data_IF_405297086431
#
_entry.id   IF_405297086431
#
_cell.length_a   1.000
_cell.length_b   1.000
_cell.length_c   1.000
_cell.angle_alpha   90.00
_cell.angle_beta   90.00
_cell.angle_gamma   90.00
#
_symmetry.space_group_name_H-M   'P 1'
#
loop_
_entity.id
_entity.type
_entity.pdbx_description
1 polymer ?
#
# COMPACT_ATOMS: atom_id res chain seq x y z
N UNK A 1 -2.33 -15.79 -0.87
CA UNK A 1 -2.83 -14.39 -0.54
C UNK A 1 -2.47 -14.13 0.35
N UNK A 2 -2.57 -14.49 1.68
CA UNK A 2 -2.79 -14.00 2.93
C UNK A 2 -1.07 -13.41 3.46
N UNK A 3 -0.03 -13.76 2.95
CA UNK A 3 1.31 -13.05 2.70
C UNK A 3 1.16 -11.39 2.20
N UNK A 4 0.48 -11.20 0.92
CA UNK A 4 0.54 -10.83 -0.20
C UNK A 4 -1.05 -9.47 0.91
N UNK A 5 -2.08 -9.66 1.13
CA UNK A 5 -3.34 -9.47 2.10
C UNK A 5 -2.50 -8.81 3.30
N UNK A 6 -1.58 -9.21 4.02
CA UNK A 6 -0.94 -8.46 5.25
C UNK A 6 -0.38 -7.53 4.82
N UNK A 7 0.45 -7.99 3.94
CA UNK A 7 1.52 -6.96 3.35
C UNK A 7 1.02 -5.71 3.06
N UNK A 8 -0.03 -5.48 2.20
CA UNK A 8 -1.42 -4.72 1.52
C UNK A 8 -1.78 -3.54 3.05
N UNK A 9 -2.24 -4.42 3.72
CA UNK A 9 -2.93 -4.16 5.12
C UNK A 9 -2.02 -3.49 5.67
N UNK A 10 -0.40 -3.83 6.08
CA UNK A 10 0.79 -3.49 6.57
C UNK A 10 1.34 -1.77 6.09
N UNK A 11 0.89 -2.19 4.70
CA UNK A 11 1.19 -0.39 3.75
C UNK A 11 -0.07 0.24 3.92
N UNK A 12 -0.99 0.00 4.07
CA UNK A 12 -1.86 0.76 3.95
C UNK A 12 -1.52 1.64 5.54
N UNK A 13 -1.78 0.81 6.93
CA UNK A 13 -1.48 1.63 7.96
C UNK A 13 0.21 2.72 8.02
N UNK A 14 0.97 2.04 7.30
CA UNK A 14 1.89 2.29 7.07
C UNK A 14 1.94 4.13 6.41
N UNK A 15 1.16 3.97 5.58
CA UNK A 15 1.06 5.39 4.56
C UNK A 15 0.48 5.91 5.38
N UNK A 16 -0.92 6.15 6.43
CA UNK A 16 -1.72 7.10 7.10
C UNK A 16 -1.02 7.20 8.14
N UNK A 17 0.29 6.16 8.97
CA UNK A 17 1.15 6.99 10.09
C UNK A 17 1.93 7.88 8.66
N UNK A 18 2.58 8.04 8.07
CA UNK A 18 3.41 8.84 7.14
C UNK A 18 2.49 9.92 6.84
N UNK A 19 1.24 9.47 6.50
CA UNK A 19 0.59 11.07 5.73
C UNK A 19 0.35 11.88 7.85
N UNK A 20 0.04 11.44 8.65
CA UNK A 20 -0.21 12.40 9.99
C UNK A 20 1.01 12.84 10.52
N UNK A 21 2.38 12.71 9.70
CA UNK A 21 3.30 13.30 10.29
C UNK A 21 4.60 13.18 9.60
N UNK A 22 4.36 13.51 8.21
CA UNK A 22 5.15 13.76 6.89
C UNK A 22 5.88 15.24 7.13
N UNK A 23 7.13 15.33 7.56
CA UNK A 23 7.39 16.61 7.60
C UNK A 23 8.77 16.63 6.34
N UNK A 24 8.81 17.98 6.08
CA UNK A 24 9.97 18.31 5.16
C UNK A 24 9.82 19.20 3.74
N UNK A 25 10.36 19.41 3.00
CA UNK A 25 10.31 20.21 1.62
C UNK A 25 9.35 19.17 0.58
N UNK A 26 7.97 19.60 0.68
CA UNK A 26 7.17 19.07 0.07
C UNK A 26 6.08 18.29 1.20
N UNK A 27 6.59 17.90 2.17
CA UNK A 27 5.43 17.48 2.85
C UNK A 27 4.30 17.76 2.57
N UNK A 28 3.98 18.58 2.21
CA UNK A 28 1.61 19.13 2.25
C UNK A 28 1.90 18.36 0.94
N UNK A 29 1.94 17.94 -0.15
CA UNK A 29 1.88 16.83 -1.33
C UNK A 29 1.75 15.36 -0.64
N UNK A 30 3.37 15.31 -0.39
CA UNK A 30 3.07 14.08 0.37
C UNK A 30 1.77 13.21 1.16
N UNK A 31 1.39 14.54 2.19
CA UNK A 31 0.57 14.28 2.80
C UNK A 31 -0.79 13.58 2.37
N UNK A 32 -1.02 14.49 1.13
CA UNK A 32 -2.25 14.43 0.30
C UNK A 32 -1.95 13.02 -0.55
N UNK A 33 -1.12 12.98 -0.96
CA UNK A 33 -0.81 11.63 -2.12
C UNK A 33 -0.87 10.44 -1.01
N UNK A 34 -0.21 10.41 0.35
CA UNK A 34 -0.67 9.52 1.62
C UNK A 34 -2.12 9.32 1.86
N UNK A 35 -2.73 10.35 2.04
CA UNK A 35 -3.96 10.56 2.39
C UNK A 35 -4.96 9.23 1.00
N UNK A 36 -5.00 9.91 -0.03
CA UNK A 36 -5.34 9.17 -1.15
C UNK A 36 -5.22 7.65 -1.20
N UNK A 37 -3.78 7.41 -1.28
CA UNK A 37 -3.01 5.97 -1.00
C UNK A 37 -4.05 5.32 -0.18
N UNK A 38 -4.02 5.71 0.95
CA UNK A 38 -4.58 4.55 2.43
C UNK A 38 -5.80 4.91 2.23
N UNK A 39 -6.97 5.48 1.90
CA UNK A 39 -8.16 5.43 1.59
C UNK A 39 -8.49 4.81 0.25
N UNK A 40 -7.61 4.73 -0.71
CA UNK A 40 -8.08 4.13 -2.26
C UNK A 40 -7.72 2.71 -1.85
N UNK A 41 -6.77 2.14 -0.95
CA UNK A 41 -6.15 1.02 -0.75
C UNK A 41 -6.94 0.07 0.06
N UNK A 42 -7.96 0.54 0.94
CA UNK A 42 -8.91 -0.23 1.54
C UNK A 42 -9.91 -0.95 0.97
N UNK A 43 -10.51 0.24 -0.03
CA UNK A 43 -11.57 -0.73 -0.93
C UNK A 43 -10.72 -1.69 -1.28
N UNK A 44 -9.89 -1.57 -2.22
CA UNK A 44 -9.54 -2.49 -3.01
C UNK A 44 -8.61 -4.14 -2.32
N UNK A 45 -7.98 -3.69 -1.24
CA UNK A 45 -7.94 -4.83 0.31
C UNK A 45 -9.16 -5.73 0.25
N UNK A 46 -10.33 -4.85 0.49
CA UNK A 46 -11.65 -5.54 0.60
C UNK A 46 -12.18 -6.48 -0.31
N UNK A 47 -12.13 -5.62 -1.37
CA UNK A 47 -12.72 -6.39 -2.57
C UNK A 47 -11.56 -7.71 -2.81
N UNK A 48 -10.49 -7.65 -3.00
CA UNK A 48 -9.29 -8.99 -3.33
C UNK A 48 -9.73 -9.85 -2.37
N UNK A 49 -9.66 -9.62 -0.94
CA UNK A 49 -9.86 -10.44 0.40
C UNK A 49 -11.09 -11.06 0.32
N UNK A 50 -12.22 -10.77 -0.31
CA UNK A 50 -13.30 -10.68 -0.05
C UNK A 50 -13.32 -12.03 -1.56
N UNK A 51 -13.20 -11.88 -2.48
CA UNK A 51 -12.97 -12.01 -3.47
C UNK A 51 -12.53 -13.58 -3.50
N UNK A 52 -11.54 -13.93 -3.15
CA UNK A 52 -10.65 -14.99 -2.59
C UNK A 52 -11.33 -15.52 -1.42
N UNK A 53 -11.72 -15.03 -0.47
CA UNK A 53 -12.36 -15.77 0.67
C UNK A 53 -13.80 -16.55 0.09
N UNK A 54 -14.63 -15.82 -0.74
CA UNK A 54 -15.46 -16.50 -1.67
C UNK A 54 -15.08 -17.78 -2.28
N UNK A 55 -13.96 -17.58 -2.67
CA UNK A 55 -13.82 -18.89 -3.46
C UNK A 55 -12.96 -20.09 -2.72
N UNK A 56 -12.03 -19.79 -1.83
CA UNK A 56 -11.07 -20.37 -1.22
C UNK A 56 -11.09 -20.67 0.04
N UNK A 57 -12.85 -19.86 0.89
CA UNK A 57 -12.41 -19.57 2.20
C UNK A 57 -12.02 -18.56 2.92
N UNK A 58 -11.87 -19.12 4.08
CA UNK A 58 -11.16 -17.79 4.93
C UNK A 58 -9.73 -17.80 5.33
N UNK A 59 -8.85 -16.71 5.42
CA UNK A 59 -7.85 -16.71 5.34
C UNK A 59 -7.82 -16.28 6.65
N UNK A 60 -6.33 -16.39 7.13
CA UNK A 60 -5.82 -15.92 8.65
C UNK A 60 -4.57 -14.92 8.38
N UNK A 61 -4.56 -13.81 8.59
CA UNK A 61 -3.82 -12.70 8.43
C UNK A 61 -2.55 -12.77 9.12
N UNK A 62 -1.71 -12.50 9.19
CA UNK A 62 -1.04 -12.29 10.20
C UNK A 62 -0.77 -10.38 10.73
N UNK A 63 -0.31 -10.81 11.87
CA UNK A 63 0.14 -9.06 12.10
C UNK A 63 0.71 -8.23 11.52
N UNK A 64 0.07 -7.37 11.77
CA UNK A 64 0.83 -5.81 11.48
C UNK A 64 2.42 -6.09 12.09
N UNK A 65 3.76 -6.01 10.92
CA UNK A 65 4.56 -5.29 12.00
C UNK A 65 4.77 -3.62 12.44
N UNK A 66 5.79 -3.66 13.19
CA UNK A 66 6.45 -2.74 13.60
C UNK A 66 6.40 -1.23 12.80
N UNK A 67 5.30 0.15 12.92
CA UNK A 67 5.61 0.85 11.79
C UNK A 67 6.85 1.65 12.13
N UNK A 68 7.26 1.94 10.52
CA UNK A 68 8.35 3.13 10.63
C UNK A 68 7.96 4.16 10.85
N UNK A 69 8.67 5.11 12.32
CA UNK A 69 8.79 6.25 12.41
C UNK A 69 9.42 7.33 12.15
N UNK A 70 10.28 7.30 10.65
CA UNK A 70 10.97 8.15 10.36
C UNK A 70 9.43 8.74 8.88
N UNK A 71 9.33 9.90 9.71
CA UNK A 71 8.55 11.00 9.33
C UNK A 71 9.00 11.85 8.19
N UNK A 72 10.04 12.06 7.73
CA UNK A 72 10.93 12.49 6.71
C UNK A 72 10.54 12.24 5.34
N UNK A 73 10.52 12.99 4.78
CA UNK A 73 10.35 12.83 3.19
C UNK A 73 10.93 12.07 2.51
N UNK A 74 12.45 11.85 2.17
CA UNK A 74 13.16 11.08 1.43
C UNK A 74 13.07 9.87 2.23
N UNK A 75 12.99 9.71 3.39
CA UNK A 75 12.48 8.10 3.72
C UNK A 75 11.51 7.80 2.82
N UNK A 76 10.01 8.56 3.48
CA UNK A 76 8.66 8.23 3.18
C UNK A 76 8.92 7.50 1.84
N UNK A 77 9.16 8.54 0.53
CA UNK A 77 9.82 8.45 -1.08
C UNK A 77 10.35 7.01 -0.95
N UNK A 78 11.57 6.95 -0.08
CA UNK A 78 11.99 5.51 -0.75
C UNK A 78 11.58 4.23 -0.38
N UNK A 79 10.43 4.20 1.17
CA UNK A 79 9.41 3.32 1.90
C UNK A 79 8.50 2.70 0.07
N UNK A 80 8.09 4.17 0.22
CA UNK A 80 7.00 3.50 -1.37
C UNK A 80 7.89 3.18 -2.79
N UNK A 81 9.04 3.67 -3.11
CA UNK A 81 9.64 3.12 -4.28
C UNK A 81 10.11 1.53 -3.92
N UNK A 82 10.14 1.46 -2.57
CA UNK A 82 10.72 -0.18 -2.60
C UNK A 82 9.63 -0.97 -2.52
N UNK A 83 8.22 -0.32 -1.39
CA UNK A 83 6.77 -1.45 -2.05
C UNK A 83 6.49 -1.17 -3.32
N UNK A 84 6.57 -0.25 -4.04
CA UNK A 84 6.20 -0.18 -5.58
C UNK A 84 6.96 -1.33 -6.07
N UNK A 85 7.56 -1.52 -6.46
CA UNK A 85 9.23 -2.47 -6.98
C UNK A 85 8.96 -3.87 -6.70
N UNK A 86 8.69 -4.35 -5.43
CA UNK A 86 8.27 -5.02 -4.29
C UNK A 86 6.66 -5.65 -5.26
N UNK A 87 5.63 -4.55 -5.19
CA UNK A 87 4.65 -5.23 -6.29
C UNK A 87 4.77 -5.11 -7.51
N UNK A 88 5.43 -4.49 -8.48
CA UNK A 88 6.01 -4.65 -9.66
C UNK A 88 6.32 -6.20 -10.01
N UNK A 89 7.13 -6.45 -9.62
CA UNK A 89 8.01 -8.10 -9.28
C UNK A 89 7.09 -9.48 -8.67
N UNK A 90 5.84 -9.25 -7.95
CA UNK A 90 4.96 -9.95 -7.16
C UNK A 90 4.20 -9.68 -9.08
N UNK A 91 3.53 -8.81 -9.34
CA UNK A 91 2.40 -8.45 -10.19
C UNK A 91 3.37 -9.83 -11.44
N UNK A 92 5.02 -9.09 -11.91
CA UNK A 92 5.12 -10.25 -12.91
C UNK A 92 5.35 -11.27 -12.87
N UNK A 93 6.12 -11.89 -11.87
CA UNK A 93 6.19 -13.08 -11.35
C UNK A 93 4.95 -14.02 -10.94
N UNK A 94 4.11 -13.35 -10.35
CA UNK A 94 2.91 -14.53 -9.34
C UNK A 94 1.60 -14.54 -9.49
N UNK A 95 1.15 -13.00 -10.11
CA UNK A 95 -0.54 -12.73 -9.61
C UNK A 95 -0.58 -11.33 -11.05
N UNK A 96 -0.20 -11.87 -11.89
CA UNK A 96 -0.37 -10.29 -13.38
C UNK A 96 -1.51 -9.63 -12.97
N UNK A 97 -2.51 -10.34 -13.20
CA UNK A 97 -4.06 -10.07 -13.52
C UNK A 97 -4.31 -9.15 -12.09
N UNK A 98 -4.16 -9.74 -11.28
CA UNK A 98 -4.67 -8.94 -9.65
C UNK A 98 -3.96 -7.50 -9.70
N UNK A 99 -2.63 -7.49 -9.39
CA UNK A 99 -1.42 -6.78 -9.28
C UNK A 99 -1.49 -5.75 -9.73
N UNK A 100 -1.65 -6.04 -11.17
CA UNK A 100 -2.33 -4.60 -12.71
C UNK A 100 -2.88 -3.56 -11.81
N UNK A 101 -4.15 -4.15 -11.57
CA UNK A 101 -5.05 -3.32 -10.84
C UNK A 101 -4.95 -2.75 -10.04
N UNK A 102 -3.58 -2.55 -8.99
CA UNK A 102 -3.68 -2.47 -7.69
C UNK A 102 -1.78 -1.62 -7.82
N UNK A 103 -1.12 -1.71 -8.69
CA UNK A 103 -0.17 -1.25 -9.40
C UNK A 103 -0.96 0.43 -9.92
N UNK A 104 -1.92 0.63 -10.75
CA UNK A 104 -2.16 1.53 -11.71
C UNK A 104 -2.79 1.98 -10.66
N UNK A 105 -3.27 1.95 -9.23
CA UNK A 105 -4.10 2.86 -8.47
C UNK A 105 -3.37 4.27 -7.76
N UNK A 106 -2.24 3.87 -7.64
CA UNK A 106 -1.48 5.17 -7.28
C UNK A 106 -1.36 6.14 -8.03
N UNK A 107 -0.94 5.71 -9.73
CA UNK A 107 -0.55 6.33 -10.71
C UNK A 107 -1.98 7.44 -10.94
N UNK A 108 -3.23 7.80 -10.52
CA UNK A 108 -4.52 8.14 -10.20
C UNK A 108 -3.67 9.72 -9.06
N UNK A 109 -2.54 9.32 -8.39
CA UNK A 109 -2.43 10.48 -7.30
C UNK A 109 -1.42 11.18 -8.26
N UNK A 110 -2.19 12.42 -7.86
CA UNK A 110 -1.24 13.16 -8.71
C UNK A 110 -0.22 13.94 -8.05
N UNK A 111 1.09 13.58 -8.13
CA UNK A 111 2.63 14.15 -7.53
C UNK A 111 2.32 16.25 -8.28
N UNK A 112 1.64 16.93 -7.82
CA UNK A 112 1.55 17.73 -8.23
C UNK A 112 2.21 19.18 -7.23
#
# INVERSE_FOLDING_TARGET
MEELASLLLQSRTQAHSFHLGVKGIGSHSAHLALGEYYDAISGLIDGLVETYQGKEGLIQLSGIGTLDKNNDIKNIIKYLMVLFYGFHLFNELIYPSVMWSLMFLPVTIDFK
#
